data_IF_525335139673
#
_entry.id   IF_525335139673
#
_cell.length_a   1.000
_cell.length_b   1.000
_cell.length_c   1.000
_cell.angle_alpha   90.00
_cell.angle_beta   90.00
_cell.angle_gamma   90.00
#
_symmetry.space_group_name_H-M   'P 1'
#
loop_
_entity.id
_entity.type
_entity.pdbx_description
1 polymer ?
#
# COMPACT_ATOMS: atom_id res chain seq x y z
N UNK A 1 -25.24 -0.82 9.70
CA UNK A 1 -24.27 -1.38 10.11
C UNK A 1 -24.48 -2.98 9.72
N UNK A 2 -23.63 -3.53 9.29
CA UNK A 2 -23.84 -5.57 9.15
C UNK A 2 -24.45 -5.58 10.22
N UNK A 3 -25.28 -7.08 10.19
CA UNK A 3 -25.26 -7.95 10.95
C UNK A 3 -24.63 -9.07 11.28
N UNK A 4 -23.64 -8.99 12.51
CA UNK A 4 -22.25 -9.80 12.63
C UNK A 4 -23.16 -10.74 13.05
N UNK A 5 -24.19 -11.28 13.92
CA UNK A 5 -24.68 -12.78 13.82
C UNK A 5 -24.91 -13.17 12.88
N UNK A 6 -25.60 -12.47 12.13
CA UNK A 6 -26.52 -12.91 11.36
C UNK A 6 -25.37 -13.47 9.63
N UNK A 7 -24.24 -12.73 9.89
CA UNK A 7 -23.47 -13.35 9.08
C UNK A 7 -22.46 -14.57 9.72
N UNK A 8 -22.51 -14.68 10.91
CA UNK A 8 -21.93 -16.12 11.36
C UNK A 8 -22.84 -16.91 11.36
N UNK A 9 -24.06 -17.08 11.49
CA UNK A 9 -24.58 -17.74 11.16
C UNK A 9 -24.99 -18.82 9.41
N UNK A 10 -25.00 -17.55 8.58
CA UNK A 10 -24.57 -18.11 7.17
C UNK A 10 -23.57 -18.85 6.80
N UNK A 11 -22.44 -18.15 7.76
CA UNK A 11 -21.53 -18.91 7.40
C UNK A 11 -21.29 -20.29 8.02
N UNK A 12 -21.72 -20.58 8.85
CA UNK A 12 -21.64 -21.67 9.77
C UNK A 12 -22.68 -23.44 9.18
N UNK A 13 -23.58 -22.40 8.47
CA UNK A 13 -24.76 -22.77 7.72
C UNK A 13 -24.33 -23.59 6.23
N UNK A 14 -23.41 -22.38 5.65
CA UNK A 14 -23.59 -22.78 3.88
C UNK A 14 -22.16 -21.90 3.73
N UNK A 15 -21.19 -21.41 4.27
CA UNK A 15 -19.86 -20.84 3.79
C UNK A 15 -19.94 -19.71 3.64
N UNK A 16 -21.47 -18.95 3.05
CA UNK A 16 -22.03 -17.82 2.59
C UNK A 16 -22.64 -16.90 3.01
N UNK A 17 -22.22 -15.60 3.42
CA UNK A 17 -23.11 -14.15 2.96
C UNK A 17 -23.62 -13.63 2.38
N UNK A 18 -24.70 -13.32 2.11
CA UNK A 18 -24.82 -12.12 0.74
C UNK A 18 -25.93 -10.93 1.57
N UNK A 19 -25.11 -9.92 1.52
CA UNK A 19 -25.36 -8.46 2.04
C UNK A 19 -26.85 -7.86 1.08
N UNK A 20 -27.61 -7.03 1.63
CA UNK A 20 -28.48 -6.40 0.91
C UNK A 20 -28.02 -5.55 -0.67
N UNK A 21 -28.26 -5.75 -1.93
CA UNK A 21 -27.31 -4.83 -3.08
C UNK A 21 -26.59 -5.77 -3.60
N UNK A 22 -26.23 -6.84 -2.73
CA UNK A 22 -24.93 -7.77 -3.97
C UNK A 22 -25.33 -9.11 -4.24
N UNK A 23 -26.71 -9.13 -4.37
CA UNK A 23 -27.53 -10.17 -5.32
C UNK A 23 -26.98 -10.66 -6.27
N UNK A 24 -26.85 -9.43 -7.34
CA UNK A 24 -26.28 -9.58 -8.64
C UNK A 24 -25.21 -9.54 -8.72
N UNK A 25 -24.07 -9.74 -7.94
CA UNK A 25 -22.26 -9.74 -8.12
C UNK A 25 -22.46 -11.01 -8.53
N UNK A 26 -22.72 -12.24 -8.00
CA UNK A 26 -23.02 -13.91 -8.64
C UNK A 26 -24.10 -14.25 -9.25
N UNK A 27 -24.17 -14.89 -10.71
CA UNK A 27 -25.08 -15.74 -10.91
C UNK A 27 -25.44 -16.59 -9.48
N UNK A 28 -26.70 -17.42 -9.40
CA UNK A 28 -27.27 -18.54 -9.07
C UNK A 28 -26.28 -19.61 -9.45
N UNK A 29 -25.96 -19.75 -10.46
CA UNK A 29 -25.44 -21.10 -10.68
C UNK A 29 -23.62 -20.82 -10.47
N UNK A 30 -23.01 -19.90 -10.57
CA UNK A 30 -22.13 -19.77 -9.77
C UNK A 30 -22.27 -19.57 -8.29
N UNK A 31 -23.35 -19.27 -7.77
CA UNK A 31 -23.03 -19.29 -6.20
C UNK A 31 -22.90 -21.12 -5.94
N UNK A 32 -23.86 -21.36 -6.90
CA UNK A 32 -24.29 -22.62 -6.26
C UNK A 32 -22.89 -23.58 -6.48
N UNK A 33 -22.12 -23.67 -7.77
CA UNK A 33 -21.30 -24.44 -8.16
C UNK A 33 -20.06 -24.11 -7.13
N UNK A 34 -19.97 -22.63 -6.37
CA UNK A 34 -18.80 -22.50 -5.60
C UNK A 34 -18.88 -23.12 -4.71
N UNK A 35 -20.32 -22.76 -3.47
CA UNK A 35 -20.21 -23.85 -2.82
C UNK A 35 -20.10 -25.20 -2.77
N UNK A 36 -20.99 -25.67 -3.87
CA UNK A 36 -20.52 -26.94 -4.35
C UNK A 36 -19.00 -27.67 -4.09
N UNK A 37 -18.49 -27.32 -4.63
CA UNK A 37 -16.54 -27.62 -5.02
C UNK A 37 -16.30 -27.22 -3.39
N UNK A 38 -16.38 -25.90 -2.96
CA UNK A 38 -15.65 -25.96 -1.47
C UNK A 38 -16.28 -26.92 -0.33
N UNK A 39 -17.47 -27.74 -0.72
CA UNK A 39 -18.19 -28.64 0.30
C UNK A 39 -17.21 -29.84 -0.31
N UNK A 40 -17.44 -30.44 -1.74
CA UNK A 40 -16.88 -31.54 -2.14
C UNK A 40 -15.54 -31.87 -1.36
N UNK A 41 -14.75 -30.52 -1.87
CA UNK A 41 -12.83 -30.43 -1.16
C UNK A 41 -12.64 -30.31 -0.08
N UNK A 42 -13.79 -30.30 0.60
CA UNK A 42 -13.67 -29.83 2.64
C UNK A 42 -12.88 -28.52 2.54
N UNK A 43 -12.67 -27.64 2.14
CA UNK A 43 -12.19 -26.23 1.94
C UNK A 43 -12.91 -25.33 3.26
N UNK A 44 -12.59 -24.63 4.00
CA UNK A 44 -12.72 -23.93 4.44
C UNK A 44 -12.66 -22.60 4.25
N UNK A 45 -13.42 -22.34 2.94
CA UNK A 45 -13.66 -20.95 2.38
C UNK A 45 -14.99 -20.18 2.71
N UNK A 46 -14.99 -19.15 3.18
CA UNK A 46 -16.03 -18.32 3.27
C UNK A 46 -16.14 -16.74 2.67
N UNK A 47 -17.58 -17.04 2.34
CA UNK A 47 -17.66 -15.58 1.56
C UNK A 47 -18.65 -14.73 2.20
N UNK A 48 -18.40 -13.47 2.05
CA UNK A 48 -18.85 -12.45 3.02
C UNK A 48 -19.04 -11.20 2.01
N UNK A 49 -20.22 -11.20 1.09
CA UNK A 49 -20.38 -10.06 0.48
C UNK A 49 -21.26 -8.73 0.67
N UNK A 50 -20.52 -8.08 1.47
CA UNK A 50 -21.34 -6.78 1.76
C UNK A 50 -21.03 -5.86 1.12
N UNK A 51 -22.09 -4.78 1.00
CA UNK A 51 -21.89 -3.83 0.27
C UNK A 51 -21.47 -2.54 1.27
N UNK A 52 -19.96 -2.28 1.14
CA UNK A 52 -19.40 -1.46 2.07
C UNK A 52 -20.40 0.39 2.31
N UNK A 53 -20.69 1.14 3.30
CA UNK A 53 -21.45 2.32 3.64
C UNK A 53 -20.39 3.06 2.40
N UNK A 54 -21.07 4.09 2.00
CA UNK A 54 -20.46 5.39 1.19
C UNK A 54 -19.60 6.19 2.01
N UNK A 55 -19.53 6.12 3.53
CA UNK A 55 -18.53 6.98 4.22
C UNK A 55 -17.15 5.85 4.91
N UNK A 56 -17.58 4.57 4.35
CA UNK A 56 -16.72 4.09 5.50
C UNK A 56 -14.65 4.01 4.97
N UNK A 57 -14.55 3.59 6.04
CA UNK A 57 -12.75 3.85 5.41
C UNK A 57 -12.17 2.36 4.48
N UNK A 58 -11.14 2.67 3.62
CA UNK A 58 -10.08 1.77 3.00
C UNK A 58 -10.33 0.10 3.59
N UNK A 59 -10.43 0.07 4.54
CA UNK A 59 -10.34 -1.44 5.04
C UNK A 59 -11.26 -1.69 5.71
N UNK A 60 -12.56 -1.30 5.97
CA UNK A 60 -13.99 -1.63 6.44
C UNK A 60 -14.19 -3.06 6.28
N UNK A 61 -14.07 -3.50 5.21
CA UNK A 61 -14.47 -5.41 4.72
C UNK A 61 -13.15 -6.29 5.56
N UNK A 62 -12.14 -5.61 5.84
CA UNK A 62 -11.26 -6.27 6.84
C UNK A 62 -11.41 -6.28 8.30
N UNK A 63 -12.30 -4.93 8.78
CA UNK A 63 -12.65 -4.65 9.89
C UNK A 63 -14.00 -5.44 10.45
N UNK A 64 -15.02 -6.18 9.42
CA UNK A 64 -16.06 -6.81 9.32
C UNK A 64 -15.59 -7.93 8.95
N UNK A 65 -14.68 -8.53 8.69
CA UNK A 65 -14.56 -10.13 8.70
C UNK A 65 -13.64 -10.51 9.77
N UNK A 66 -12.74 -9.32 10.70
CA UNK A 66 -12.35 -9.68 11.93
C UNK A 66 -13.47 -9.99 12.58
N UNK A 67 -14.20 -9.19 13.15
CA UNK A 67 -15.60 -8.99 13.48
C UNK A 67 -16.54 -10.27 13.61
N UNK A 68 -16.38 -10.83 12.08
CA UNK A 68 -17.20 -12.11 11.84
C UNK A 68 -16.59 -12.79 12.78
N UNK A 69 -14.77 -13.22 12.64
CA UNK A 69 -14.64 -14.21 12.73
C UNK A 69 -14.57 -14.38 14.76
N UNK A 70 -14.28 -13.05 15.34
CA UNK A 70 -14.07 -13.10 16.75
C UNK A 70 -15.74 -13.09 17.13
N UNK A 71 -16.46 -12.84 16.58
CA UNK A 71 -18.12 -13.34 17.12
C UNK A 71 -18.37 -15.00 16.95
N UNK A 72 -18.14 -15.47 16.65
CA UNK A 72 -17.51 -17.00 16.97
C UNK A 72 -17.65 -17.74 14.77
N UNK A 73 -17.61 -17.01 14.38
CA UNK A 73 -17.70 -17.07 12.66
C UNK A 73 -16.02 -18.45 12.74
N UNK A 74 -16.66 -19.38 11.50
CA UNK A 74 -15.61 -20.95 11.33
C UNK A 74 -14.24 -20.36 10.54
N UNK A 75 -13.14 -21.16 11.76
CA UNK A 75 -11.72 -20.82 10.83
C UNK A 75 -11.68 -21.40 9.42
N UNK A 76 -10.79 -20.36 8.73
CA UNK A 76 -10.95 -21.10 7.06
C UNK A 76 -10.52 -19.22 6.76
N UNK A 77 -10.37 -19.45 5.13
CA UNK A 77 -10.04 -18.18 4.71
C UNK A 77 -11.16 -17.52 4.28
N UNK A 78 -11.47 -15.98 4.04
CA UNK A 78 -12.56 -15.34 4.24
C UNK A 78 -12.08 -14.42 2.98
N UNK A 79 -12.91 -14.34 2.03
CA UNK A 79 -13.59 -13.23 1.27
C UNK A 79 -14.52 -12.18 1.46
N UNK A 80 -13.90 -11.05 1.69
CA UNK A 80 -14.97 -9.96 1.94
C UNK A 80 -14.62 -8.79 0.87
N UNK A 81 -15.31 -7.76 1.17
CA UNK A 81 -15.39 -6.52 0.05
C UNK A 81 -15.02 -5.27 1.10
N UNK A 82 -13.92 -4.46 1.08
CA UNK A 82 -13.38 -3.48 1.56
C UNK A 82 -13.87 -1.95 0.68
N UNK A 83 -14.18 -1.84 -0.59
CA UNK A 83 -14.55 -1.43 -1.52
C UNK A 83 -14.95 -1.62 -2.71
N UNK A 84 -15.90 -1.02 -3.53
CA UNK A 84 -16.26 -0.90 -4.83
C UNK A 84 -16.60 0.59 -5.66
N UNK A 85 -15.24 0.50 -7.13
CA UNK A 85 -15.34 1.00 -7.79
C UNK A 85 -15.38 1.61 -8.93
N UNK A 86 -16.11 2.97 -9.21
CA UNK A 86 -17.07 3.00 -10.40
C UNK A 86 -16.28 3.49 -11.46
N UNK A 87 -15.34 4.38 -11.10
CA UNK A 87 -14.72 5.37 -11.97
C UNK A 87 -13.11 5.49 -12.54
N UNK A 88 -13.00 3.90 -13.04
CA UNK A 88 -11.93 3.56 -14.11
C UNK A 88 -11.83 4.19 -15.61
N UNK A 89 -10.98 4.58 -16.02
CA UNK A 89 -10.65 4.97 -17.62
C UNK A 89 -10.70 3.09 -18.14
N UNK A 90 -12.09 3.39 -19.39
CA UNK A 90 -12.36 2.70 -20.06
C UNK A 90 -11.13 1.98 -21.22
N UNK A 91 -10.00 2.45 -20.75
CA UNK A 91 -8.97 2.54 -21.76
C UNK A 91 -7.71 1.68 -21.16
N UNK A 92 -8.23 1.60 -19.10
CA UNK A 92 -7.60 0.87 -18.99
C UNK A 92 -7.89 -0.57 -18.42
N UNK A 93 -6.77 -1.71 -18.30
CA UNK A 93 -7.04 -2.89 -18.05
C UNK A 93 -7.39 -2.89 -16.56
N UNK A 94 -8.56 -3.67 -15.74
CA UNK A 94 -8.67 -3.65 -14.34
C UNK A 94 -7.59 -4.33 -13.92
N UNK A 95 -7.43 -3.92 -12.62
CA UNK A 95 -6.19 -4.01 -11.38
C UNK A 95 -6.60 -4.89 -10.45
N UNK A 96 -7.96 -4.72 -10.21
CA UNK A 96 -8.68 -5.57 -9.28
C UNK A 96 -9.92 -6.55 -9.83
N UNK A 97 -10.02 -7.38 -9.29
CA UNK A 97 -11.55 -8.46 -9.61
C UNK A 97 -13.03 -7.60 -9.83
N UNK A 98 -13.34 -7.66 -10.75
CA UNK A 98 -14.27 -7.05 -11.67
C UNK A 98 -15.69 -7.68 -11.00
N UNK A 99 -17.26 -7.09 -10.89
CA UNK A 99 -18.05 -6.84 -11.36
C UNK A 99 -18.84 -7.17 -12.74
N UNK A 100 -20.22 -7.85 -12.98
CA UNK A 100 -20.29 -8.05 -13.72
C UNK A 100 -20.85 -6.44 -14.48
N UNK A 101 -21.29 -5.32 -13.84
CA UNK A 101 -21.52 -4.38 -14.28
C UNK A 101 -20.05 -3.11 -14.57
N UNK A 102 -19.10 -3.62 -15.08
CA UNK A 102 -17.50 -4.07 -15.24
C UNK A 102 -16.88 -2.75 -13.86
N UNK A 103 -17.56 -2.31 -12.62
CA UNK A 103 -16.96 -2.46 -11.63
C UNK A 103 -16.02 -2.99 -10.90
N UNK A 104 -14.90 -2.62 -10.44
CA UNK A 104 -13.67 -3.03 -9.74
C UNK A 104 -14.26 -3.45 -8.22
N UNK A 105 -13.40 -4.09 -7.41
CA UNK A 105 -13.71 -4.67 -6.05
C UNK A 105 -12.24 -4.78 -5.47
N UNK A 106 -12.01 -3.90 -4.38
CA UNK A 106 -11.60 -3.90 -3.57
C UNK A 106 -11.81 -5.23 -2.32
N UNK A 107 -10.85 -6.20 -2.71
CA UNK A 107 -11.23 -7.56 -1.55
C UNK A 107 -10.64 -7.10 -0.34
N UNK A 108 -11.29 -7.69 0.74
CA UNK A 108 -11.04 -7.56 2.55
C UNK A 108 -10.80 -9.17 2.34
N UNK A 109 -9.57 -9.62 2.47
CA UNK A 109 -9.23 -11.43 2.57
C UNK A 109 -8.70 -11.44 4.14
N UNK A 110 -8.68 -12.50 4.91
CA UNK A 110 -8.09 -12.81 5.75
C UNK A 110 -8.39 -14.45 5.97
N UNK A 111 -7.44 -14.96 6.81
CA UNK A 111 -7.16 -16.25 7.00
C UNK A 111 -6.81 -16.72 8.43
N UNK A 112 -7.93 -17.32 9.18
CA UNK A 112 -8.05 -18.28 10.20
C UNK A 112 -7.37 -19.22 10.34
N UNK A 113 -6.58 -20.08 10.98
CA UNK A 113 -6.09 -21.41 10.77
C UNK A 113 -5.59 -22.31 9.45
N UNK A 114 -5.20 -23.41 9.18
CA UNK A 114 -4.09 -23.60 8.37
C UNK A 114 -5.28 -24.30 7.33
N UNK A 115 -5.00 -23.44 6.20
CA UNK A 115 -6.41 -24.25 4.65
C UNK A 115 -4.88 -25.42 4.24
N UNK A 116 -5.21 -26.62 4.20
CA UNK A 116 -4.73 -27.91 3.89
C UNK A 116 -2.75 -28.06 4.23
N UNK A 117 -2.75 -27.19 5.76
CA UNK A 117 -1.78 -27.11 5.92
C UNK A 117 -0.68 -26.06 5.69
N UNK A 118 -1.06 -24.53 4.74
CA UNK A 118 -0.84 -23.38 4.16
C UNK A 118 -1.24 -22.30 5.33
N UNK A 119 -0.38 -21.40 5.40
CA UNK A 119 -0.81 -20.37 6.21
C UNK A 119 -0.90 -18.99 5.74
N UNK A 120 -0.60 -19.11 5.07
CA UNK A 120 -0.33 -17.52 3.61
C UNK A 120 -0.92 -17.89 2.20
N UNK A 121 -2.47 -18.13 2.64
CA UNK A 121 -3.03 -18.90 1.17
C UNK A 121 -3.97 -16.95 0.41
N UNK A 122 -4.05 -16.01 1.47
CA UNK A 122 -4.86 -15.00 0.94
C UNK A 122 -3.93 -14.09 -0.05
N UNK A 123 -2.46 -13.90 0.26
CA UNK A 123 -1.40 -13.97 -0.92
C UNK A 123 -1.92 -13.82 -2.49
N UNK A 124 -1.49 -15.32 -2.63
CA UNK A 124 -1.86 -15.89 -3.67
C UNK A 124 -3.08 -16.14 -4.44
N UNK A 125 -4.23 -16.02 -3.27
CA UNK A 125 -5.47 -15.40 -3.96
C UNK A 125 -5.63 -14.51 -4.53
N UNK A 126 -5.25 -13.65 -4.02
CA UNK A 126 -5.65 -11.74 -4.16
C UNK A 126 -4.71 -11.61 -5.37
N UNK A 127 -3.46 -12.53 -5.51
CA UNK A 127 -2.83 -11.94 -6.74
C UNK A 127 -3.45 -13.07 -8.30
N UNK A 128 -4.27 -14.20 -8.14
CA UNK A 128 -4.75 -15.04 -8.62
C UNK A 128 -6.39 -14.22 -9.02
N UNK A 129 -6.92 -13.71 -8.39
CA UNK A 129 -8.13 -12.84 -8.67
C UNK A 129 -8.07 -11.24 -9.30
N UNK A 130 -6.92 -10.64 -8.86
CA UNK A 130 -6.45 -9.63 -9.63
C UNK A 130 -5.62 -10.07 -11.01
N UNK A 131 -4.89 -10.90 -11.05
CA UNK A 131 -4.41 -10.90 -12.39
C UNK A 131 -4.39 -12.56 -13.09
N UNK A 132 -5.24 -13.53 -12.88
CA UNK A 132 -5.33 -15.09 -13.35
C UNK A 132 -6.41 -14.97 -14.68
N UNK A 133 -6.61 -13.59 -15.06
CA UNK A 133 -7.67 -13.66 -16.34
C UNK A 133 -6.61 -13.84 -17.46
N UNK A 134 -7.50 -13.78 -18.58
CA UNK A 134 -6.64 -14.04 -20.11
C UNK A 134 -5.79 -12.82 -19.67
N UNK A 135 -4.79 -13.03 -20.56
CA UNK A 135 -3.20 -12.17 -20.71
C UNK A 135 -3.00 -11.44 -18.85
N UNK A 136 -2.96 -12.23 -17.80
CA UNK A 136 -2.53 -11.39 -16.81
C UNK A 136 -3.76 -10.07 -16.30
N UNK A 137 -5.10 -10.13 -16.67
CA UNK A 137 -6.40 -9.73 -16.34
C UNK A 137 -6.82 -9.56 -15.08
N UNK A 138 -7.57 -9.07 -14.52
CA UNK A 138 -8.62 -9.29 -13.11
C UNK A 138 -9.59 -10.54 -13.91
N UNK A 139 -10.06 -11.17 -12.67
CA UNK A 139 -10.56 -11.87 -12.86
C UNK A 139 -11.73 -10.92 -12.85
N UNK A 140 -13.82 -11.48 -13.14
CA UNK A 140 -14.56 -11.21 -12.34
C UNK A 140 -15.04 -12.18 -11.26
N UNK A 141 -15.44 -11.48 -10.58
CA UNK A 141 -15.66 -12.40 -9.32
C UNK A 141 -16.23 -13.56 -9.06
N UNK A 142 -17.20 -13.69 -10.01
CA UNK A 142 -18.32 -14.96 -10.46
C UNK A 142 -17.77 -16.32 -10.51
N UNK A 143 -16.58 -15.73 -11.83
CA UNK A 143 -15.91 -16.88 -12.28
C UNK A 143 -14.56 -17.04 -11.45
N UNK A 144 -13.85 -15.89 -11.18
CA UNK A 144 -12.98 -15.61 -10.12
C UNK A 144 -12.74 -16.72 -8.85
N UNK A 145 -14.05 -16.77 -8.15
CA UNK A 145 -14.25 -17.87 -6.63
C UNK A 145 -14.36 -18.95 -7.34
N UNK A 146 -14.61 -19.68 -8.63
CA UNK A 146 -14.60 -20.58 -8.99
C UNK A 146 -13.37 -21.25 -9.04
N UNK A 147 -12.62 -20.43 -10.21
CA UNK A 147 -11.13 -20.69 -10.36
C UNK A 147 -10.28 -20.95 -8.85
N UNK A 148 -10.28 -20.08 -7.92
CA UNK A 148 -10.14 -20.11 -7.00
C UNK A 148 -9.95 -21.26 -6.25
N UNK A 149 -11.68 -21.95 -5.76
CA UNK A 149 -11.59 -23.13 -5.74
C UNK A 149 -11.03 -24.02 -5.79
N UNK A 150 -11.15 -24.20 -7.70
CA UNK A 150 -10.75 -25.56 -8.37
C UNK A 150 -9.05 -25.32 -7.88
N UNK A 151 -8.23 -24.26 -7.54
CA UNK A 151 -6.81 -24.03 -7.12
C UNK A 151 -6.44 -24.44 -5.56
N UNK A 152 -7.40 -23.93 -5.57
CA UNK A 152 -7.79 -24.65 -3.44
C UNK A 152 -7.41 -25.98 -3.28
N UNK A 153 -8.84 -27.07 -4.27
CA UNK A 153 -8.58 -28.11 -4.11
C UNK A 153 -7.94 -28.79 -5.05
N UNK A 154 -6.88 -28.56 -5.63
CA UNK A 154 -6.02 -28.85 -6.43
C UNK A 154 -4.43 -28.98 -5.64
N UNK A 155 -4.55 -27.60 -4.69
CA UNK A 155 -3.29 -27.92 -4.06
C UNK A 155 -2.33 -26.79 -4.82
N UNK A 156 -3.20 -26.51 -6.28
CA UNK A 156 -2.15 -25.43 -7.17
C UNK A 156 -1.98 -24.34 -7.04
N UNK A 157 -2.12 -23.35 -5.94
CA UNK A 157 -2.78 -22.16 -5.71
C UNK A 157 -1.56 -21.32 -5.41
N UNK A 158 -0.38 -21.42 -5.22
CA UNK A 158 0.47 -20.90 -5.52
C UNK A 158 1.37 -21.00 -6.50
N UNK A 159 1.08 -22.13 -7.70
CA UNK A 159 1.32 -21.82 -9.04
C UNK A 159 0.91 -21.10 -9.80
N UNK A 160 -0.12 -21.19 -9.50
CA UNK A 160 -1.19 -20.41 -10.25
C UNK A 160 -1.14 -19.05 -10.32
N UNK A 161 -0.71 -18.74 -8.98
CA UNK A 161 -0.51 -17.00 -8.16
C UNK A 161 0.35 -16.50 -9.23
N UNK A 162 2.14 -17.42 -9.60
CA UNK A 162 3.22 -16.99 -10.30
C UNK A 162 2.74 -16.85 -10.96
N UNK A 163 1.88 -18.03 -11.87
CA UNK A 163 1.55 -17.72 -13.32
C UNK A 163 0.74 -16.28 -14.00
N UNK A 164 -0.16 -15.79 -12.96
CA UNK A 164 -0.69 -14.96 -13.21
C UNK A 164 0.22 -13.57 -12.82
N UNK A 165 1.24 -13.07 -12.26
CA UNK A 165 1.60 -12.48 -11.92
C UNK A 165 2.81 -12.48 -13.57
N UNK A 166 2.99 -13.42 -13.70
CA UNK A 166 4.14 -13.66 -14.84
C UNK A 166 3.61 -12.92 -16.09
N UNK A 167 1.90 -13.73 -16.48
CA UNK A 167 1.31 -13.00 -17.51
C UNK A 167 0.75 -10.90 -17.79
N UNK A 168 0.89 -11.02 -16.13
CA UNK A 168 0.06 -9.47 -16.27
C UNK A 168 1.70 -8.98 -16.11
N UNK A 169 3.06 -8.73 -15.75
CA UNK A 169 4.26 -8.43 -15.76
C UNK A 169 4.27 -8.26 -17.39
N UNK A 170 4.46 -9.47 -18.33
CA UNK A 170 4.73 -9.26 -19.84
C UNK A 170 3.39 -8.43 -20.14
N UNK A 171 2.30 -8.45 -20.06
CA UNK A 171 1.54 -7.85 -20.76
C UNK A 171 2.10 -5.97 -20.05
N UNK A 172 2.11 -5.79 -19.02
CA UNK A 172 2.61 -3.96 -18.47
C UNK A 172 3.71 -4.51 -19.45
N UNK A 173 4.95 -4.75 -19.71
CA UNK A 173 5.88 -5.10 -20.61
C UNK A 173 5.61 -4.70 -22.01
N UNK A 174 4.22 -4.80 -22.72
CA UNK A 174 3.96 -4.97 -23.61
C UNK A 174 3.55 -3.52 -24.41
N UNK A 175 2.75 -2.79 -23.23
CA UNK A 175 2.26 -1.38 -23.30
C UNK A 175 2.78 -0.36 -23.06
N UNK A 176 3.91 -0.88 -21.88
CA UNK A 176 5.14 0.33 -22.11
C UNK A 176 5.93 0.32 -23.50
N UNK A 177 6.11 -1.36 -23.72
CA UNK A 177 7.30 -1.05 -24.90
C UNK A 177 6.35 -0.53 -26.10
N UNK A 178 4.93 -0.69 -26.20
CA UNK A 178 4.15 0.49 -27.56
C UNK A 178 4.14 1.93 -27.32
N UNK A 179 4.12 1.96 -26.73
CA UNK A 179 4.19 3.82 -25.69
C UNK A 179 5.96 5.00 -26.17
N UNK A 180 6.85 4.02 -26.70
CA UNK A 180 7.80 4.05 -27.41
C UNK A 180 8.18 4.23 -28.92
N UNK A 181 6.98 4.19 -29.40
CA UNK A 181 6.81 4.31 -31.07
C UNK A 181 6.35 5.56 -31.36
N UNK A 182 5.61 6.42 -30.30
CA UNK A 182 4.99 7.48 -31.13
C UNK A 182 6.29 8.65 -30.86
N UNK A 183 7.17 8.82 -31.34
CA UNK A 183 7.40 10.27 -31.40
C UNK A 183 6.73 11.38 -32.38
N UNK A 184 5.82 11.94 -31.13
CA UNK A 184 4.84 13.28 -31.85
C UNK A 184 5.50 14.26 -30.73
N UNK A 185 5.86 15.01 -30.90
CA UNK A 185 6.00 16.42 -30.34
C UNK A 185 4.94 17.04 -30.14
N UNK A 186 3.95 17.55 -29.66
CA UNK A 186 3.14 18.27 -28.85
C UNK A 186 3.98 19.66 -29.19
N UNK A 187 3.80 20.51 -30.27
CA UNK A 187 3.95 21.23 -30.64
C UNK A 187 2.65 22.38 -29.91
N UNK A 188 3.20 22.64 -29.12
CA UNK A 188 1.84 24.23 -28.35
C UNK A 188 1.90 25.41 -29.46
N UNK A 189 0.24 25.55 -30.15
CA UNK A 189 0.40 26.24 -30.90
C UNK A 189 -0.63 27.44 -30.23
N UNK A 190 0.11 28.38 -30.12
CA UNK A 190 -0.69 29.43 -29.25
C UNK A 190 -1.89 30.59 -30.24
N UNK A 191 -3.54 30.13 -30.15
CA UNK A 191 -4.27 30.45 -31.40
C UNK A 191 -5.05 30.67 -30.35
N UNK A 192 -5.46 32.02 -29.47
CA UNK A 192 -6.96 32.01 -29.27
C UNK A 192 -8.02 32.23 -30.01
N UNK A 193 -9.27 31.42 -29.71
CA UNK A 193 -10.81 32.23 -30.18
C UNK A 193 -11.97 31.42 -30.52
N UNK A 194 -12.80 31.45 -29.31
CA UNK A 194 -14.22 30.75 -29.96
C UNK A 194 -14.50 29.98 -29.42
N UNK A 195 -15.39 30.41 -28.47
CA UNK A 195 -16.77 29.71 -27.75
C UNK A 195 -16.55 28.34 -27.13
N UNK A 196 -16.71 28.20 -25.82
CA UNK A 196 -17.98 27.28 -25.30
C UNK A 196 -17.90 27.50 -23.82
N UNK A 197 -18.21 28.87 -23.42
CA UNK A 197 -18.55 29.06 -22.05
C UNK A 197 -20.09 29.44 -21.55
N UNK A 198 -20.43 28.10 -21.43
CA UNK A 198 -21.92 28.08 -20.73
C UNK A 198 -21.83 26.63 -19.86
N UNK A 199 -21.61 26.59 -18.86
CA UNK A 199 -21.31 25.24 -17.97
C UNK A 199 -20.85 24.85 -16.67
N UNK A 200 -19.99 26.18 -16.25
CA UNK A 200 -18.69 25.91 -14.92
C UNK A 200 -19.56 27.00 -13.74
N UNK A 201 -20.40 27.81 -13.72
CA UNK A 201 -20.38 28.74 -12.91
C UNK A 201 -22.20 28.61 -12.01
N UNK A 202 -22.75 27.82 -12.47
CA UNK A 202 -23.97 27.06 -11.85
C UNK A 202 -23.65 26.30 -10.50
N UNK A 203 -22.15 25.39 -11.07
CA UNK A 203 -22.07 24.24 -9.79
C UNK A 203 -21.37 25.13 -8.63
N UNK A 204 -20.55 25.81 -8.73
CA UNK A 204 -19.75 26.78 -7.85
C UNK A 204 -20.77 27.46 -6.63
N UNK A 205 -21.89 27.81 -7.26
CA UNK A 205 -22.70 28.71 -6.22
C UNK A 205 -23.83 27.14 -5.30
N UNK A 206 -23.82 26.36 -5.97
CA UNK A 206 -24.67 25.21 -5.28
C UNK A 206 -23.80 24.61 -4.07
N UNK A 207 -22.55 24.57 -4.05
CA UNK A 207 -21.61 24.20 -2.92
C UNK A 207 -21.18 25.51 -2.26
N UNK A 208 -20.97 26.38 -2.51
CA UNK A 208 -20.88 27.57 -1.46
C UNK A 208 -21.93 27.68 -0.90
N UNK A 209 -23.37 27.39 -1.37
CA UNK A 209 -24.83 27.53 -0.56
C UNK A 209 -25.12 26.44 0.32
N UNK A 210 -24.39 25.68 -0.10
CA UNK A 210 -24.71 24.05 1.00
C UNK A 210 -23.66 24.64 1.87
N UNK A 211 -22.08 24.86 1.88
CA UNK A 211 -21.30 24.84 2.84
C UNK A 211 -21.85 26.60 3.42
N UNK A 212 -22.15 27.29 3.13
CA UNK A 212 -22.97 28.42 3.96
C UNK A 212 -24.02 27.86 4.85
N UNK A 213 -25.17 27.07 4.20
CA UNK A 213 -26.08 27.03 4.77
C UNK A 213 -25.76 25.53 6.37
N UNK A 214 -24.69 25.14 6.06
CA UNK A 214 -24.75 23.95 6.57
C UNK A 214 -23.93 24.10 8.00
N UNK A 215 -22.75 25.38 7.58
CA UNK A 215 -22.64 26.49 8.66
C UNK A 215 -23.23 26.81 9.68
N UNK A 216 -24.58 27.39 9.03
CA UNK A 216 -25.63 28.09 9.79
C UNK A 216 -26.07 27.36 10.81
N UNK A 217 -26.54 25.69 10.21
CA UNK A 217 -27.77 25.40 11.20
C UNK A 217 -26.78 24.17 12.44
N UNK A 218 -25.42 24.31 11.96
CA UNK A 218 -24.50 23.70 13.15
C UNK A 218 -24.02 24.87 13.64
N UNK A 219 -24.24 25.89 14.08
CA UNK A 219 -24.23 26.82 14.84
C UNK A 219 -25.56 27.64 15.70
N UNK A 220 -26.74 26.22 14.93
CA UNK A 220 -27.59 26.72 16.11
C UNK A 220 -28.31 25.52 16.96
N UNK A 221 -27.76 24.35 16.94
CA UNK A 221 -28.27 23.06 16.95
C UNK A 221 -26.72 22.25 18.32
N UNK A 222 -26.54 22.64 19.65
CA UNK A 222 -26.06 22.22 20.41
C UNK A 222 -27.36 21.30 21.58
N UNK A 223 -27.73 20.58 21.26
CA UNK A 223 -27.99 19.29 22.02
C UNK A 223 -26.60 18.68 22.63
N UNK A 224 -26.71 18.02 24.11
CA UNK A 224 -25.41 17.85 24.42
C UNK A 224 -25.09 16.13 24.83
N UNK A 225 -24.13 15.85 24.64
CA UNK A 225 -23.67 14.54 24.82
C UNK A 225 -24.32 13.51 24.66
N UNK A 226 -23.64 12.40 23.98
CA UNK A 226 -22.99 11.29 24.86
C UNK A 226 -21.85 10.54 24.48
N UNK A 227 -20.99 9.97 25.54
CA UNK A 227 -19.76 9.73 24.86
C UNK A 227 -19.88 8.88 23.85
N UNK A 228 -19.18 8.92 22.51
CA UNK A 228 -18.60 7.94 22.32
C UNK A 228 -17.78 7.00 22.85
N UNK A 229 -18.35 5.52 23.17
CA UNK A 229 -17.31 4.92 23.87
C UNK A 229 -16.25 4.38 22.57
N UNK A 230 -14.91 4.63 23.16
CA UNK A 230 -13.93 4.54 21.69
C UNK A 230 -13.55 3.12 22.59
N UNK A 231 -13.76 2.14 21.39
CA UNK A 231 -12.75 0.92 21.52
C UNK A 231 -11.60 0.81 21.57
N UNK A 232 -11.11 0.80 22.43
CA UNK A 232 -9.42 0.14 22.87
C UNK A 232 -9.21 -1.33 22.61
N UNK A 233 -8.49 -1.00 21.32
CA UNK A 233 -8.11 -2.38 20.47
C UNK A 233 -7.16 -2.90 21.75
N UNK A 234 -6.95 -4.38 22.49
CA UNK A 234 -5.87 -4.82 22.88
C UNK A 234 -4.87 -5.10 22.02
N UNK A 235 -3.36 -4.34 23.38
CA UNK A 235 -2.07 -4.17 23.13
C UNK A 235 -1.79 -5.36 22.27
N UNK A 236 -1.80 -6.61 22.29
CA UNK A 236 -1.45 -7.46 21.69
C UNK A 236 -1.88 -7.80 20.19
N UNK A 237 -2.97 -7.37 19.70
CA UNK A 237 -3.15 -6.93 18.01
C UNK A 237 -2.36 -5.80 17.70
N UNK A 238 -2.56 -5.09 18.38
CA UNK A 238 -1.32 -3.38 17.83
C UNK A 238 -0.39 -4.13 17.97
N UNK A 239 0.53 -5.43 18.59
CA UNK A 239 2.06 -5.86 18.99
C UNK A 239 1.58 -6.44 17.44
N UNK A 240 1.09 -7.16 17.18
CA UNK A 240 0.64 -8.54 15.70
C UNK A 240 0.63 -7.49 14.42
N UNK A 241 0.29 -6.41 14.69
CA UNK A 241 0.00 -5.65 13.46
C UNK A 241 1.26 -4.66 13.34
N UNK A 242 1.59 -4.10 14.09
CA UNK A 242 3.32 -3.74 14.29
C UNK A 242 4.30 -4.21 13.51
N UNK A 243 3.69 -6.01 14.56
CA UNK A 243 5.20 -6.65 13.68
C UNK A 243 4.93 -7.43 12.30
N UNK A 244 3.70 -7.28 12.19
CA UNK A 244 3.73 -8.13 10.73
C UNK A 244 4.16 -6.24 9.60
N UNK A 245 3.97 -5.31 9.83
CA UNK A 245 4.22 -4.47 9.24
C UNK A 245 5.80 -3.96 9.55
N UNK A 246 6.13 -4.15 10.38
CA UNK A 246 7.78 -3.92 10.90
C UNK A 246 8.47 -5.18 9.59
N UNK A 247 7.86 -6.23 9.96
CA UNK A 247 8.40 -7.60 8.74
C UNK A 247 7.96 -7.08 7.65
N UNK A 248 7.24 -6.81 6.96
CA UNK A 248 6.81 -6.06 6.01
C UNK A 248 7.95 -5.09 5.27
N UNK A 249 8.25 -4.28 6.11
CA UNK A 249 8.72 -3.06 5.73
C UNK A 249 10.62 -3.56 5.92
N UNK A 250 10.05 -4.94 6.35
CA UNK A 250 12.23 -5.36 6.42
C UNK A 250 11.85 -6.47 4.96
N UNK A 251 11.39 -6.93 4.63
CA UNK A 251 11.52 -7.90 3.36
C UNK A 251 11.75 -6.68 2.24
N UNK A 252 10.45 -5.70 2.37
CA UNK A 252 10.70 -4.31 1.27
C UNK A 252 12.28 -4.24 1.08
N UNK A 253 12.77 -3.86 2.23
CA UNK A 253 14.48 -3.21 2.40
C UNK A 253 15.30 -4.60 1.63
N UNK A 254 14.71 -5.70 2.18
CA UNK A 254 15.55 -6.87 1.13
C UNK A 254 15.34 -6.98 -0.11
N UNK A 255 14.64 -6.55 -0.31
CA UNK A 255 14.06 -7.01 -2.32
C UNK A 255 14.55 -5.47 -2.31
N UNK A 256 14.78 -4.14 -2.12
CA UNK A 256 15.02 -3.27 -2.82
C UNK A 256 16.90 -3.38 -2.94
N UNK A 257 17.38 -3.65 -1.67
CA UNK A 257 18.67 -3.87 -1.78
C UNK A 257 19.70 -4.92 -2.98
N UNK A 258 18.73 -6.10 -2.78
CA UNK A 258 19.02 -7.27 -3.85
C UNK A 258 18.57 -6.46 -4.99
N UNK A 259 17.44 -6.21 -5.38
CA UNK A 259 17.33 -5.44 -7.14
C UNK A 259 18.41 -4.60 -6.99
N UNK A 260 18.78 -3.72 -6.21
CA UNK A 260 19.49 -3.17 -6.59
C UNK A 260 21.20 -3.32 -6.93
N UNK A 261 21.63 -4.78 -6.04
CA UNK A 261 22.88 -5.09 -6.44
C UNK A 261 22.67 -5.90 -7.67
N UNK A 262 21.22 -6.37 -7.82
CA UNK A 262 21.66 -7.43 -9.06
C UNK A 262 21.58 -6.31 -10.77
N UNK A 263 21.22 -4.92 -10.16
CA UNK A 263 21.24 -3.77 -11.41
C UNK A 263 22.51 -3.47 -11.60
N UNK A 264 23.45 -3.54 -10.52
CA UNK A 264 24.99 -3.30 -10.36
C UNK A 264 25.72 -3.84 -10.99
N UNK A 265 25.46 -5.69 -10.78
CA UNK A 265 26.05 -6.90 -11.25
C UNK A 265 25.83 -6.70 -12.76
N UNK A 266 24.49 -6.14 -13.50
CA UNK A 266 24.34 -5.96 -14.77
C UNK A 266 24.95 -4.80 -15.50
N UNK A 267 25.28 -4.02 -14.49
CA UNK A 267 26.09 -3.06 -15.42
C UNK A 267 27.71 -3.26 -15.24
N UNK A 268 28.16 -3.14 -16.43
CA UNK A 268 30.03 -3.74 -16.66
C UNK A 268 30.45 -2.08 -17.14
N UNK A 269 30.65 -1.43 -16.26
CA UNK A 269 31.18 0.35 -16.43
C UNK A 269 32.69 0.29 -16.16
N UNK A 270 33.56 0.66 -16.98
CA UNK A 270 34.08 1.22 -17.17
C UNK A 270 34.58 2.55 -17.70
N UNK A 271 35.15 3.87 -16.48
CA UNK A 271 35.02 4.98 -17.45
C UNK A 271 34.48 5.70 -17.18
N UNK A 272 35.46 7.07 -16.61
CA UNK A 272 34.24 8.52 -16.56
C UNK A 272 32.96 9.01 -15.87
N UNK A 273 32.16 8.11 -15.02
CA UNK A 273 31.30 7.92 -14.28
C UNK A 273 31.64 7.39 -13.05
N UNK A 274 33.17 7.63 -12.48
CA UNK A 274 33.59 6.71 -11.42
C UNK A 274 33.07 7.46 -10.11
N UNK A 275 32.64 8.44 -10.09
CA UNK A 275 32.47 8.91 -9.06
C UNK A 275 31.03 8.74 -8.71
N UNK A 276 30.33 8.49 -9.61
CA UNK A 276 28.82 7.84 -9.65
C UNK A 276 28.65 6.75 -9.07
N UNK A 277 29.51 6.24 -9.64
CA UNK A 277 29.41 4.32 -9.98
C UNK A 277 30.01 3.97 -8.62
N UNK A 278 31.10 4.80 -7.49
CA UNK A 278 31.47 4.65 -6.82
C UNK A 278 30.49 4.82 -5.61
N UNK A 279 29.88 6.18 -5.99
CA UNK A 279 27.97 6.59 -4.99
C UNK A 279 27.06 5.49 -5.18
N UNK A 280 27.08 4.78 -6.48
CA UNK A 280 25.96 3.41 -5.89
C UNK A 280 26.64 2.26 -5.44
N UNK A 281 27.70 2.11 -5.56
CA UNK A 281 28.64 0.76 -4.97
C UNK A 281 28.00 1.85 -3.30
N UNK A 282 28.82 2.82 -2.53
CA UNK A 282 29.11 3.43 -1.74
C UNK A 282 27.62 2.87 -0.56
N UNK A 283 26.30 3.19 -1.42
CA UNK A 283 24.89 3.50 -0.97
C UNK A 283 24.28 1.79 -0.93
N UNK A 284 24.71 0.80 -2.05
CA UNK A 284 24.44 -0.82 -2.05
C UNK A 284 25.37 -0.83 -0.87
N UNK A 285 26.65 -0.41 -0.50
CA UNK A 285 27.01 -1.37 0.68
C UNK A 285 26.58 -1.12 2.05
N UNK A 286 26.65 0.45 2.36
CA UNK A 286 25.47 1.21 3.41
C UNK A 286 24.57 0.59 3.93
N UNK A 287 23.20 0.02 2.78
CA UNK A 287 22.16 -0.49 3.11
C UNK A 287 22.30 -1.93 3.51
N UNK A 288 23.04 -2.60 2.37
CA UNK A 288 24.02 -3.53 3.44
C UNK A 288 24.34 -4.26 4.53
N UNK A 289 25.05 -3.29 5.28
CA UNK A 289 25.21 -3.17 6.63
C UNK A 289 24.70 -3.07 7.87
N UNK A 290 23.24 -1.91 6.94
CA UNK A 290 22.55 -1.69 8.33
C UNK A 290 21.01 -2.90 8.34
N UNK A 291 20.95 -3.67 7.45
CA UNK A 291 20.36 -5.37 7.40
C UNK A 291 21.09 -6.09 7.97
N UNK A 292 20.52 -6.74 8.95
CA UNK A 292 21.15 -7.93 9.48
C UNK A 292 21.59 -9.27 8.76
N UNK A 293 22.83 -9.41 8.04
CA UNK A 293 23.38 -10.93 7.64
C UNK A 293 22.49 -12.05 7.57
N UNK A 294 21.41 -12.01 9.27
CA UNK A 294 20.60 -13.22 9.40
C UNK A 294 19.48 -12.89 8.76
N UNK A 295 18.86 -13.45 7.54
CA UNK A 295 17.71 -13.28 7.38
C UNK A 295 16.49 -13.40 8.27
N UNK A 296 16.71 -14.31 9.57
CA UNK A 296 15.65 -14.66 10.14
C UNK A 296 15.68 -13.31 11.28
N UNK A 297 16.72 -12.46 11.66
CA UNK A 297 16.94 -11.81 12.58
C UNK A 297 16.15 -10.75 12.76
N UNK A 298 15.44 -10.10 14.01
CA UNK A 298 14.63 -8.89 13.47
C UNK A 298 15.35 -7.94 13.42
N UNK A 299 15.00 -7.00 12.35
CA UNK A 299 15.08 -5.76 11.53
C UNK A 299 14.66 -4.63 12.61
N UNK A 300 15.21 -3.28 13.29
CA UNK A 300 14.42 -2.19 13.85
C UNK A 300 14.30 -1.36 12.52
N UNK A 301 12.48 -1.18 12.66
CA UNK A 301 11.90 -0.11 11.76
C UNK A 301 12.36 0.46 11.25
N UNK A 302 13.65 1.67 11.69
CA UNK A 302 14.51 2.54 11.00
C UNK A 302 15.70 1.81 10.17
N UNK A 303 15.94 1.41 10.72
CA UNK A 303 17.37 0.59 10.09
C UNK A 303 16.54 0.43 8.57
N UNK A 304 15.68 -0.70 8.43
CA UNK A 304 14.68 -0.78 7.67
C UNK A 304 14.13 0.13 6.55
N UNK A 305 14.09 1.26 6.85
CA UNK A 305 13.69 2.76 6.37
C UNK A 305 14.47 3.13 5.45
N UNK A 306 15.71 3.18 6.24
CA UNK A 306 17.25 3.35 6.23
C UNK A 306 17.90 2.76 4.72
N UNK A 307 17.89 1.54 4.89
CA UNK A 307 18.35 0.46 3.64
C UNK A 307 16.95 0.38 2.66
N UNK A 308 16.29 1.13 3.10
CA UNK A 308 15.12 1.68 1.58
C UNK A 308 15.38 2.51 0.97
N UNK A 309 15.99 3.85 1.44
CA UNK A 309 16.28 4.81 1.12
C UNK A 309 17.97 4.69 0.67
N UNK A 310 18.41 4.36 1.30
CA UNK A 310 19.97 3.88 0.82
C UNK A 310 19.79 3.11 -0.41
N UNK A 311 19.00 2.13 -0.71
CA UNK A 311 19.29 1.67 -1.85
C UNK A 311 18.19 2.14 -3.12
N UNK A 312 17.34 3.25 -3.13
CA UNK A 312 16.66 4.32 -3.88
C UNK A 312 18.01 5.35 -4.12
N UNK A 313 19.18 5.94 -3.25
CA UNK A 313 20.13 6.26 -3.69
C UNK A 313 21.13 5.85 -4.07
N UNK A 314 20.98 4.62 -4.28
CA UNK A 314 22.09 3.87 -5.13
C UNK A 314 21.55 3.69 -6.89
N UNK A 315 20.14 3.57 -6.64
CA UNK A 315 20.01 3.59 -7.82
C UNK A 315 19.87 5.06 -8.97
N UNK A 316 19.64 5.61 -7.83
CA UNK A 316 19.59 7.34 -8.65
C UNK A 316 21.22 7.12 -9.08
N UNK A 317 22.36 6.78 -8.62
CA UNK A 317 23.68 6.98 -8.08
C UNK A 317 23.98 6.05 -9.47
N UNK A 318 23.60 5.11 -9.92
CA UNK A 318 23.87 4.77 -10.91
C UNK A 318 23.34 4.44 -12.14
N UNK A 319 21.65 4.88 -11.96
CA UNK A 319 21.37 5.93 -13.35
C UNK A 319 22.15 7.16 -14.24
N UNK A 320 22.66 7.86 -12.86
CA UNK A 320 23.23 8.85 -13.02
C UNK A 320 25.02 8.54 -13.64
N UNK A 321 25.31 7.26 -13.05
CA UNK A 321 26.67 6.73 -13.69
C UNK A 321 26.94 6.17 -15.22
N UNK A 322 25.57 5.47 -15.50
CA UNK A 322 25.07 4.90 -16.85
C UNK A 322 24.98 6.22 -17.89
N UNK A 323 24.81 7.17 -17.35
CA UNK A 323 24.60 8.66 -18.44
C UNK A 323 25.96 9.41 -18.26
N UNK A 324 26.76 8.92 -18.01
CA UNK A 324 28.25 9.96 -17.23
C UNK A 324 27.98 11.24 -16.70
N UNK A 325 26.96 11.06 -16.11
CA UNK A 325 26.45 12.50 -15.00
C UNK A 325 26.66 12.65 -14.15
N UNK A 326 27.65 13.35 -12.93
CA UNK A 326 27.49 13.86 -11.88
C UNK A 326 26.13 12.94 -10.50
N UNK A 327 26.36 12.41 -10.04
CA UNK A 327 25.09 11.91 -9.36
C UNK A 327 25.41 13.09 -7.75
N UNK A 328 23.98 13.55 -7.77
CA UNK A 328 23.51 14.45 -7.17
C UNK A 328 21.91 13.77 -5.64
N UNK A 329 22.46 13.39 -4.42
CA UNK A 329 21.56 12.76 -4.20
C UNK A 329 19.96 13.19 -3.73
N UNK A 330 18.99 12.58 -3.80
CA UNK A 330 17.65 13.18 -3.82
C UNK A 330 17.35 13.32 -1.94
N UNK A 331 16.09 14.66 -2.10
CA UNK A 331 16.31 14.78 -0.47
C UNK A 331 14.81 14.42 -0.26
N UNK A 332 14.90 13.36 1.01
CA UNK A 332 13.78 12.86 1.08
C UNK A 332 12.37 13.74 1.79
N UNK A 333 11.33 13.37 2.34
CA UNK A 333 10.83 13.83 2.97
C UNK A 333 10.73 13.65 4.41
N UNK A 334 11.37 14.54 4.64
CA UNK A 334 11.64 14.80 6.49
C UNK A 334 10.58 14.15 7.55
N UNK A 335 9.31 14.19 6.88
CA UNK A 335 8.23 13.90 7.70
C UNK A 335 8.02 12.42 8.20
N UNK A 336 8.35 11.71 6.39
CA UNK A 336 8.50 10.23 6.48
C UNK A 336 9.18 9.96 5.16
N UNK A 337 10.24 9.44 5.17
CA UNK A 337 11.30 8.85 4.25
C UNK A 337 10.94 8.16 2.96
N UNK A 338 9.72 7.39 3.79
CA UNK A 338 9.14 6.44 2.36
C UNK A 338 8.13 7.18 1.11
N UNK A 339 7.56 8.38 1.47
CA UNK A 339 6.93 9.05 0.67
C UNK A 339 7.97 9.79 -0.54
N UNK A 340 9.25 9.35 -0.64
CA UNK A 340 10.25 9.66 -1.58
C UNK A 340 10.50 11.54 -1.28
N UNK A 341 10.80 11.67 -2.88
CA UNK A 341 11.48 13.05 -3.22
C UNK A 341 10.78 14.18 -1.99
N UNK A 342 11.32 15.09 -1.30
CA UNK A 342 10.73 16.57 -0.72
C UNK A 342 10.72 17.38 -2.09
N UNK A 343 9.85 18.37 -1.77
CA UNK A 343 9.20 19.08 -2.87
C UNK A 343 9.63 20.53 -2.25
N UNK A 344 9.78 21.13 -1.16
CA UNK A 344 9.90 22.34 -0.73
C UNK A 344 9.96 22.02 0.57
N UNK A 345 11.03 23.36 1.24
CA UNK A 345 10.88 23.33 2.51
C UNK A 345 9.97 23.78 3.50
N UNK A 346 9.34 23.32 4.67
CA UNK A 346 8.30 23.94 5.42
C UNK A 346 8.85 23.96 7.11
N UNK A 347 8.46 25.02 7.44
CA UNK A 347 8.78 25.53 8.79
C UNK A 347 8.16 24.08 9.80
N UNK A 348 8.67 23.67 9.99
CA UNK A 348 7.88 22.63 11.35
C UNK A 348 8.39 23.11 12.69
N UNK A 349 7.03 23.25 13.79
CA UNK A 349 7.36 23.75 15.01
C UNK A 349 7.65 22.11 15.99
N UNK A 350 8.77 22.33 16.56
CA UNK A 350 9.40 20.80 17.26
C UNK A 350 10.06 21.27 18.32
N UNK A 351 9.66 20.46 19.38
CA UNK A 351 10.04 21.02 21.56
C UNK A 351 10.33 22.60 21.23
N UNK A 352 9.10 23.14 20.68
CA UNK A 352 8.96 24.58 20.72
C UNK A 352 10.30 25.47 19.98
N UNK A 353 10.89 25.01 19.01
CA UNK A 353 12.01 25.53 17.76
C UNK A 353 11.29 24.69 16.47
N UNK A 354 11.62 26.30 16.10
CA UNK A 354 10.95 26.15 14.53
C UNK A 354 12.04 25.56 13.51
N UNK A 355 11.77 24.29 13.13
CA UNK A 355 13.30 23.60 12.15
C UNK A 355 12.76 23.57 10.79
N UNK A 356 13.41 24.21 9.52
CA UNK A 356 13.21 23.96 8.43
C UNK A 356 13.58 22.77 7.66
N UNK A 357 12.44 22.18 7.36
CA UNK A 357 12.75 21.03 7.21
C UNK A 357 11.87 20.44 5.59
N UNK A 358 12.69 19.99 4.68
CA UNK A 358 12.63 19.30 3.30
C UNK A 358 11.20 18.29 3.48
N UNK A 359 9.74 18.62 2.80
CA UNK A 359 8.72 17.79 3.14
C UNK A 359 8.18 17.35 0.89
N UNK A 360 7.05 16.17 1.38
CA UNK A 360 6.82 16.29 0.32
C UNK A 360 5.39 17.01 -0.45
N UNK A 361 5.39 17.11 -1.24
CA UNK A 361 3.76 18.27 -1.87
C UNK A 361 2.46 17.61 -1.01
N UNK A 362 3.09 16.40 -0.55
CA UNK A 362 1.28 15.67 0.05
C UNK A 362 0.97 16.04 1.59
N UNK A 363 2.49 15.87 2.29
CA UNK A 363 2.63 16.67 3.76
C UNK A 363 2.44 18.01 3.46
N UNK A 364 3.28 18.65 2.96
CA UNK A 364 2.82 19.96 2.84
C UNK A 364 1.44 20.42 2.69
N UNK A 365 0.42 19.94 1.74
CA UNK A 365 -0.68 20.14 1.34
C UNK A 365 -1.53 19.92 3.21
N UNK A 366 -1.51 18.97 3.59
CA UNK A 366 -2.03 18.43 4.56
C UNK A 366 -1.99 19.80 5.80
N UNK A 367 -0.74 19.77 6.10
CA UNK A 367 -0.01 21.23 7.27
C UNK A 367 -0.85 22.14 6.66
N UNK A 368 -0.35 22.52 5.42
CA UNK A 368 -1.49 24.03 5.04
C UNK A 368 -3.17 23.68 5.06
N UNK A 369 -3.42 22.64 5.55
CA UNK A 369 -5.00 22.37 5.34
C UNK A 369 -5.18 22.38 6.88
N UNK A 370 -4.10 22.12 7.86
CA UNK A 370 -4.30 22.13 9.11
C UNK A 370 -4.79 20.64 9.58
N UNK A 371 -4.45 19.28 8.80
CA UNK A 371 -4.49 18.04 8.91
C UNK A 371 -3.35 17.18 9.38
N UNK A 372 -3.23 16.81 10.15
CA UNK A 372 -2.19 15.99 10.43
C UNK A 372 -1.20 15.32 9.01
N UNK A 373 -0.14 15.21 9.02
CA UNK A 373 0.58 14.73 7.64
C UNK A 373 0.59 13.01 8.41
N UNK A 374 1.08 12.06 7.29
CA UNK A 374 1.47 10.86 7.89
C UNK A 374 3.20 11.02 8.14
N UNK A 375 3.26 10.81 9.04
CA UNK A 375 4.72 11.12 9.42
C UNK A 375 5.36 9.98 10.16
N UNK A 376 6.23 9.22 10.07
CA UNK A 376 7.08 8.21 10.96
C UNK A 376 7.26 8.51 11.91
N UNK A 377 6.45 7.12 12.38
CA UNK A 377 6.36 6.75 14.15
C UNK A 377 7.00 5.74 14.35
N UNK A 378 7.60 5.47 15.78
CA UNK A 378 8.19 4.19 15.67
C UNK A 378 7.66 4.30 17.78
N UNK A 379 8.07 2.92 17.81
CA UNK A 379 7.92 2.34 19.72
C UNK A 379 8.83 2.64 19.84
N UNK A 380 9.18 3.48 20.86
CA UNK A 380 10.48 3.55 21.59
C UNK A 380 9.82 3.74 23.36
N UNK A 381 10.28 2.45 24.13
CA UNK A 381 10.01 2.01 25.33
C UNK A 381 8.15 2.09 25.48
N UNK A 382 7.53 1.20 24.45
CA UNK A 382 5.97 1.13 24.45
C UNK A 382 5.60 2.15 24.23
N UNK A 383 5.93 3.84 23.69
CA UNK A 383 4.92 4.77 23.33
C UNK A 383 5.49 4.98 21.83
N UNK A 384 4.66 5.37 21.14
CA UNK A 384 5.06 5.89 19.90
C UNK A 384 5.53 7.88 19.51
N UNK A 385 6.67 7.59 19.38
CA UNK A 385 7.38 8.63 19.29
C UNK A 385 7.51 8.63 17.56
N UNK A 386 7.60 10.29 17.35
CA UNK A 386 8.08 10.43 16.09
C UNK A 386 9.38 10.14 15.66
N UNK A 387 10.21 9.60 14.37
CA UNK A 387 11.34 9.12 14.57
C UNK A 387 12.71 10.44 15.13
N UNK A 388 12.19 11.39 14.36
CA UNK A 388 13.09 12.31 14.61
C UNK A 388 12.75 13.04 16.20
N UNK A 389 12.36 12.52 17.01
CA UNK A 389 12.01 12.94 18.38
C UNK A 389 12.60 11.53 19.60
N UNK A 390 13.25 10.76 18.72
CA UNK A 390 13.92 9.41 19.25
C UNK A 390 15.82 9.73 19.45
N UNK A 391 16.13 8.67 20.25
CA UNK A 391 17.48 8.38 20.60
C UNK A 391 18.11 7.84 19.93
N UNK A 392 17.63 7.59 18.25
CA UNK A 392 18.02 6.56 16.95
C UNK A 392 18.77 7.00 16.01
N UNK A 393 20.10 7.47 16.52
CA UNK A 393 20.72 7.83 15.36
C UNK A 393 21.03 6.42 14.76
N UNK A 394 21.50 7.10 13.52
CA UNK A 394 21.76 8.17 12.98
C UNK A 394 20.86 8.70 11.92
N UNK A 395 19.52 8.37 12.20
CA UNK A 395 18.13 8.38 11.71
C UNK A 395 17.58 9.56 12.34
N UNK A 396 17.73 9.60 13.26
CA UNK A 396 17.10 10.90 13.93
C UNK A 396 17.43 12.28 13.46
N UNK A 397 19.00 12.79 13.80
CA UNK A 397 19.36 13.60 13.69
C UNK A 397 19.66 13.90 11.97
N UNK A 398 19.77 13.00 10.59
CA UNK A 398 19.76 13.15 9.69
C UNK A 398 18.72 13.49 9.02
N UNK A 399 17.44 12.76 9.22
CA UNK A 399 16.38 12.68 8.66
C UNK A 399 16.52 11.92 7.07
N UNK A 400 17.03 10.51 7.37
CA UNK A 400 17.19 9.91 6.53
C UNK A 400 18.07 10.59 5.10
N UNK A 401 18.80 11.94 5.54
CA UNK A 401 19.38 12.37 5.12
C UNK A 401 18.70 13.58 4.03
N UNK A 402 17.49 14.20 4.56
CA UNK A 402 16.70 15.04 4.26
C UNK A 402 17.45 16.45 5.09
N UNK A 403 17.93 16.47 5.93
CA UNK A 403 18.57 17.65 6.80
C UNK A 403 20.17 17.45 6.90
N UNK A 404 20.61 15.74 6.81
CA UNK A 404 22.36 15.91 6.30
C UNK A 404 22.86 14.67 4.86
N UNK A 405 22.56 15.14 3.62
CA UNK A 405 22.70 14.98 2.37
C UNK A 405 23.66 13.74 2.29
N UNK A 406 24.74 13.79 2.98
CA UNK A 406 25.56 12.68 3.10
C UNK A 406 25.57 11.69 4.27
N UNK A 407 24.65 10.51 3.82
CA UNK A 407 23.88 9.80 4.83
C UNK A 407 25.34 8.56 5.05
N UNK A 408 25.70 8.57 3.87
CA UNK A 408 26.76 7.17 3.48
C UNK A 408 28.00 7.92 4.83
N UNK A 409 28.67 9.13 4.74
CA UNK A 409 29.71 9.47 5.36
C UNK A 409 28.94 9.34 6.90
N UNK A 410 27.88 9.66 7.45
CA UNK A 410 27.26 9.77 8.51
C UNK A 410 27.23 8.13 9.59
N UNK A 411 26.91 7.50 8.24
CA UNK A 411 26.68 5.74 8.73
C UNK A 411 28.14 5.39 9.19
N UNK A 412 29.37 5.32 8.31
CA UNK A 412 30.51 5.34 8.34
C UNK A 412 31.04 6.13 10.20
N UNK A 413 30.92 7.21 10.66
CA UNK A 413 31.43 7.79 11.82
C UNK A 413 30.53 6.85 12.72
N UNK A 414 29.00 6.83 12.65
CA UNK A 414 28.41 6.16 13.74
C UNK A 414 29.10 4.98 14.24
N UNK A 415 29.23 4.00 13.23
CA UNK A 415 29.68 2.49 12.92
C UNK A 415 31.18 2.59 14.24
N UNK A 416 31.93 3.90 14.23
CA UNK A 416 32.93 3.81 15.40
C UNK A 416 32.70 4.09 16.87
N UNK A 417 31.80 4.07 17.25
CA UNK A 417 31.26 4.13 18.48
C UNK A 417 30.62 3.22 19.43
N UNK A 418 30.07 2.14 18.30
CA UNK A 418 29.53 0.81 18.98
C UNK A 418 30.24 -0.26 19.29
N UNK A 419 31.44 -0.05 18.95
CA UNK A 419 32.19 -1.31 19.54
C UNK A 419 32.75 -1.31 21.04
N UNK A 420 32.72 -0.37 21.58
CA UNK A 420 32.59 -0.73 23.41
C UNK A 420 31.34 -0.41 24.43
N UNK A 421 30.58 -1.17 24.50
CA UNK A 421 30.55 -1.57 25.35
C UNK A 421 30.05 -3.09 25.83
#
# INVERSE_FOLDING_TARGET
MADVDAIVEDLTSSGVHLGPGTESWLSPDQLAAFQQAVREADLPVHLVLVQPPDDSGITWGDDLLVRVHDAGGPDGVYLGVNNVWTFIDKDQAAFSPTLPDGSQLNLAMQQWGAVRGNTDVVNDAETLLSSGGPDGTALELGDGILVLAEHLSAGSLPAAASAALRAASARREREDGSTSGSTGTPAYDDGSSGDAAIGFVAVVLVVVGVVLGVRRLARRTRPGSKAAQTFALPDSVLDRVRQAGDAELARRARSDVLALGERIDAADLAGSGDAAWAAALDHYEAAGRVLPNDPTAAVDPLDAVGAVVLARRGEEALAAARKGRAFEPSTPCFLNPLHGRAARDHALEHAGRRVQAPICATCRRDLQAGRRPDILDVVVRGRPEHYFETDREPWASTGFGALEPDLVRRLHRGGRQGGRR
#
